data_IF_836026813406
#
_entry.id   IF_836026813406
#
_cell.length_a   1.000
_cell.length_b   1.000
_cell.length_c   1.000
_cell.angle_alpha   90.00
_cell.angle_beta   90.00
_cell.angle_gamma   90.00
#
_symmetry.space_group_name_H-M   'P 1'
#
loop_
_entity.id
_entity.type
_entity.pdbx_description
1 polymer ?
#
# COMPACT_ATOMS: atom_id res chain seq x y z
N UNK A 1 21.84 54.31 23.05
CA UNK A 1 22.88 53.69 22.61
C UNK A 1 22.07 51.95 22.84
N UNK A 2 21.36 51.35 22.72
CA UNK A 2 20.75 50.24 23.07
C UNK A 2 20.63 49.46 21.98
N UNK A 3 21.79 47.80 22.14
CA UNK A 3 21.47 46.89 21.39
C UNK A 3 20.69 46.22 21.59
N UNK A 4 19.04 46.11 21.00
CA UNK A 4 18.23 44.64 21.00
C UNK A 4 19.20 43.21 20.46
N UNK A 5 19.29 42.12 21.36
CA UNK A 5 19.44 41.09 21.12
C UNK A 5 18.47 40.36 20.89
N UNK A 6 18.20 40.08 19.41
CA UNK A 6 17.07 39.31 19.40
C UNK A 6 17.29 37.30 19.36
N UNK A 7 16.83 37.31 20.20
CA UNK A 7 17.21 35.60 20.54
C UNK A 7 16.33 34.81 19.90
N UNK A 8 17.12 34.14 18.92
CA UNK A 8 15.84 32.90 18.29
C UNK A 8 15.75 32.13 19.12
N UNK A 9 14.47 31.58 19.15
CA UNK A 9 14.23 30.35 20.32
C UNK A 9 14.71 29.13 18.88
N UNK A 10 15.30 28.43 19.54
CA UNK A 10 15.69 26.60 18.72
C UNK A 10 13.96 26.34 18.81
N UNK A 11 13.33 26.29 18.52
CA UNK A 11 12.17 25.02 18.60
C UNK A 11 13.34 23.34 18.73
N UNK A 12 12.72 22.88 19.89
CA UNK A 12 13.47 21.76 20.40
C UNK A 12 12.58 20.59 19.81
N UNK A 13 12.66 20.06 18.33
CA UNK A 13 11.27 19.06 17.98
C UNK A 13 11.73 17.43 19.26
N UNK A 14 11.13 17.97 19.77
CA UNK A 14 10.93 16.73 20.95
C UNK A 14 10.69 15.34 20.02
N UNK A 15 12.02 14.64 20.20
CA UNK A 15 12.47 13.61 19.46
C UNK A 15 12.05 12.12 20.39
N UNK A 16 10.52 11.47 19.82
CA UNK A 16 9.89 10.91 20.86
C UNK A 16 11.13 9.45 20.03
N UNK A 17 11.10 8.32 20.62
CA UNK A 17 12.38 7.81 20.21
C UNK A 17 11.09 6.54 19.25
N UNK A 18 9.71 6.62 19.60
CA UNK A 18 9.19 5.47 18.72
C UNK A 18 8.20 6.10 18.02
N UNK A 19 7.99 7.37 17.58
CA UNK A 19 7.91 7.76 16.45
C UNK A 19 8.41 7.42 15.10
N UNK A 20 8.06 5.81 14.57
CA UNK A 20 8.60 5.65 12.96
C UNK A 20 8.58 6.98 12.13
N UNK A 21 9.18 7.58 10.94
CA UNK A 21 9.21 8.40 10.36
C UNK A 21 8.48 8.39 9.15
N UNK A 22 7.56 9.57 9.39
CA UNK A 22 6.32 8.78 8.45
C UNK A 22 6.57 8.50 6.92
N UNK A 23 5.84 8.03 6.27
CA UNK A 23 5.91 7.42 4.51
C UNK A 23 6.41 8.74 3.78
N UNK A 24 5.96 10.11 4.19
CA UNK A 24 6.38 11.11 3.08
C UNK A 24 7.47 11.40 3.46
N UNK A 25 8.51 11.50 4.68
CA UNK A 25 9.60 11.79 5.09
C UNK A 25 10.22 10.43 4.69
N UNK A 26 10.01 9.77 4.59
CA UNK A 26 10.87 8.39 4.26
C UNK A 26 10.84 8.69 2.60
N UNK A 27 10.03 8.87 1.49
CA UNK A 27 10.17 9.26 0.03
C UNK A 27 10.23 10.21 -0.17
N UNK A 28 10.64 11.42 0.74
CA UNK A 28 11.51 12.65 0.35
C UNK A 28 13.00 12.13 0.06
N UNK A 29 13.41 10.78 0.76
CA UNK A 29 15.02 10.65 0.58
C UNK A 29 15.31 9.85 -0.63
N UNK A 30 14.12 9.48 -1.38
CA UNK A 30 14.40 8.86 -2.80
C UNK A 30 14.39 9.32 -3.66
N UNK A 31 15.69 9.31 -4.59
CA UNK A 31 16.34 10.39 -5.02
C UNK A 31 16.01 10.02 -6.85
N UNK A 32 15.00 8.77 -6.77
CA UNK A 32 14.52 8.48 -8.87
C UNK A 32 13.48 9.32 -8.46
N UNK A 33 13.37 9.29 -9.80
CA UNK A 33 12.13 10.15 -10.12
C UNK A 33 10.37 8.95 -9.96
N UNK A 34 10.34 7.88 -10.00
CA UNK A 34 9.06 7.03 -9.83
C UNK A 34 9.21 6.12 -8.97
N UNK A 35 8.64 6.27 -7.89
CA UNK A 35 8.88 5.36 -7.02
C UNK A 35 6.84 5.04 -6.22
N UNK A 36 6.94 4.07 -5.55
CA UNK A 36 5.69 3.41 -4.56
C UNK A 36 5.58 3.80 -3.82
N UNK A 37 5.53 4.62 -2.39
CA UNK A 37 5.21 4.70 -1.24
C UNK A 37 4.05 3.94 -0.76
N UNK A 38 4.24 2.87 0.10
CA UNK A 38 3.19 1.42 0.41
C UNK A 38 3.05 2.24 1.76
N UNK A 39 1.61 2.31 2.63
CA UNK A 39 1.48 2.63 4.01
C UNK A 39 -0.03 1.36 4.19
N UNK A 40 0.32 0.49 4.91
CA UNK A 40 -0.34 -0.25 5.59
C UNK A 40 -1.36 -0.43 6.38
N UNK A 41 -1.82 0.11 6.87
CA UNK A 41 -2.71 0.21 8.28
C UNK A 41 -3.83 -1.12 8.53
N UNK A 42 -3.20 -1.84 9.44
CA UNK A 42 -4.14 -2.87 10.23
C UNK A 42 -5.12 -2.26 11.28
N UNK A 43 -6.08 -2.06 10.69
CA UNK A 43 -7.31 -1.67 11.68
C UNK A 43 -7.72 -2.73 12.84
N UNK A 44 -7.84 -4.00 12.72
CA UNK A 44 -8.57 -5.08 12.67
C UNK A 44 -8.10 -5.39 14.12
N UNK A 45 -9.19 -6.58 15.11
CA UNK A 45 -8.88 -6.54 16.43
C UNK A 45 -8.17 -7.66 16.53
N UNK A 46 -7.94 -8.39 15.68
CA UNK A 46 -7.02 -9.62 16.02
C UNK A 46 -6.49 -10.66 14.88
N UNK A 47 -6.71 -9.58 14.29
CA UNK A 47 -5.51 -10.12 12.59
C UNK A 47 -3.94 -9.93 12.27
N UNK A 48 -3.26 -10.25 12.38
CA UNK A 48 -1.78 -10.05 11.74
C UNK A 48 -1.67 -10.51 10.31
N UNK A 49 -1.15 -9.53 9.61
CA UNK A 49 -0.33 -9.57 8.04
C UNK A 49 1.49 -10.14 8.60
N UNK A 50 1.36 -11.10 7.81
CA UNK A 50 2.94 -11.74 8.26
C UNK A 50 3.14 -12.16 6.39
N UNK A 51 4.51 -12.92 6.30
CA UNK A 51 4.92 -13.77 5.13
C UNK A 51 5.04 -12.51 4.27
N UNK A 52 5.20 -11.35 4.35
CA UNK A 52 5.52 -10.27 3.38
C UNK A 52 6.82 -10.67 2.21
N UNK A 53 6.21 -10.79 0.91
CA UNK A 53 6.71 -10.92 -0.09
C UNK A 53 6.14 -10.23 -1.52
N UNK A 54 7.23 -10.03 -2.65
CA UNK A 54 7.20 -9.48 -3.51
C UNK A 54 7.61 -9.60 -4.66
N UNK A 55 7.11 -9.09 -5.82
CA UNK A 55 8.05 -9.02 -7.10
C UNK A 55 7.68 -7.95 -7.77
N UNK A 56 8.78 -7.28 -8.39
CA UNK A 56 9.17 -6.35 -9.11
C UNK A 56 8.95 -7.04 -10.46
N UNK A 57 8.51 -6.41 -11.61
CA UNK A 57 8.34 -6.33 -13.24
C UNK A 57 9.19 -5.36 -13.47
N UNK A 58 8.89 -4.00 -12.87
CA UNK A 58 10.30 -2.80 -12.97
C UNK A 58 10.49 -2.44 -12.07
N UNK A 59 11.29 -1.78 -11.76
CA UNK A 59 11.93 -1.28 -10.15
C UNK A 59 12.73 -1.85 -9.44
N UNK A 60 13.11 -1.83 -8.14
CA UNK A 60 12.74 -2.74 -6.82
C UNK A 60 12.40 -2.00 -5.80
N UNK A 61 12.54 -2.91 -4.85
CA UNK A 61 12.42 -2.51 -3.19
C UNK A 61 13.54 -1.94 -2.87
N UNK A 62 13.16 -0.40 -1.75
CA UNK A 62 14.27 0.41 -1.66
C UNK A 62 13.79 0.34 0.12
N UNK A 63 12.78 0.08 0.35
CA UNK A 63 12.60 0.14 1.77
C UNK A 63 11.83 -1.25 1.86
N UNK A 64 11.95 -2.28 2.67
CA UNK A 64 11.25 -3.73 3.14
C UNK A 64 10.06 -3.76 4.03
N UNK A 65 9.08 -4.18 3.69
CA UNK A 65 8.05 -4.00 4.81
C UNK A 65 8.66 -4.78 5.82
N UNK A 66 7.86 -4.44 7.28
CA UNK A 66 8.27 -5.18 8.59
C UNK A 66 7.87 -6.59 8.08
N UNK A 67 8.76 -7.16 9.13
CA UNK A 67 8.63 -9.05 9.15
C UNK A 67 7.35 -8.84 9.74
N UNK A 68 5.98 -8.31 10.05
CA UNK A 68 4.44 -8.92 10.47
C UNK A 68 4.03 -7.03 10.66
N UNK A 69 2.48 -7.28 10.28
CA UNK A 69 1.88 -6.34 10.95
C UNK A 69 0.87 -6.61 12.17
N UNK A 70 0.77 -6.27 13.17
CA UNK A 70 0.12 -6.78 13.73
C UNK A 70 -1.19 -6.07 14.22
N UNK A 71 -2.28 -6.34 14.79
CA UNK A 71 -3.49 -5.44 14.88
C UNK A 71 -3.26 -4.18 15.53
N UNK A 72 -4.02 -2.63 15.03
CA UNK A 72 -4.25 -1.56 15.15
C UNK A 72 -2.48 -1.72 14.88
N UNK A 73 -1.88 -1.51 14.09
CA UNK A 73 -0.37 -1.26 13.95
C UNK A 73 -0.12 -1.12 12.23
N UNK A 74 0.53 -0.17 12.29
CA UNK A 74 1.00 0.72 10.59
C UNK A 74 2.51 -0.26 9.87
N UNK A 75 2.51 -0.63 8.63
CA UNK A 75 3.61 -1.30 7.92
C UNK A 75 3.64 0.02 6.75
N UNK A 76 5.10 0.12 6.21
CA UNK A 76 5.71 0.78 5.53
C UNK A 76 6.73 0.47 4.53
N UNK A 77 6.56 0.49 3.25
CA UNK A 77 7.55 0.21 2.45
C UNK A 77 7.23 0.93 1.50
N UNK A 78 8.61 0.67 0.45
CA UNK A 78 8.61 1.53 -0.91
C UNK A 78 9.04 0.95 -1.55
N UNK A 79 8.66 1.19 -2.80
CA UNK A 79 9.22 0.44 -4.39
C UNK A 79 10.22 1.29 -4.85
N UNK A 80 11.05 1.10 -5.94
CA UNK A 80 11.35 2.68 -6.65
C UNK A 80 11.93 2.07 -7.80
N UNK A 81 11.70 2.82 -8.88
CA UNK A 81 12.60 2.69 -10.55
C UNK A 81 14.08 2.44 -10.20
N UNK A 82 14.59 1.61 -11.11
CA UNK A 82 16.11 1.38 -11.39
C UNK A 82 16.74 2.67 -11.96
N UNK A 83 17.54 3.13 -11.38
CA UNK A 83 18.44 4.87 -11.48
C UNK A 83 18.66 4.26 -13.29
N UNK A 84 18.67 5.35 -13.93
CA UNK A 84 19.00 5.53 -15.44
C UNK A 84 18.15 4.64 -16.34
N UNK A 85 16.69 3.64 -15.96
CA UNK A 85 16.15 3.10 -16.66
C UNK A 85 15.19 4.03 -17.00
N UNK A 86 14.39 3.81 -18.12
CA UNK A 86 13.55 4.47 -18.97
C UNK A 86 12.17 3.58 -18.35
N UNK A 87 12.17 2.70 -17.53
CA UNK A 87 11.03 1.67 -16.79
C UNK A 87 10.60 2.39 -15.46
N UNK A 88 9.45 2.78 -14.94
CA UNK A 88 8.76 2.80 -14.21
C UNK A 88 9.10 1.76 -12.45
N UNK A 89 8.11 1.95 -11.54
CA UNK A 89 7.98 0.76 -10.25
C UNK A 89 6.86 0.39 -10.54
N UNK A 90 7.04 -1.00 -10.76
CA UNK A 90 5.61 -1.75 -10.92
C UNK A 90 5.92 -3.14 -10.52
N UNK A 91 4.64 -3.77 -9.88
CA UNK A 91 5.11 -4.80 -9.12
C UNK A 91 3.78 -5.01 -8.18
N UNK A 92 3.90 -6.66 -7.19
CA UNK A 92 3.10 -6.64 -6.67
C UNK A 92 4.11 -6.59 -5.27
N UNK A 93 2.97 -6.66 -3.87
CA UNK A 93 3.34 -7.39 -2.58
C UNK A 93 2.21 -8.18 -2.54
N UNK A 94 2.62 -9.14 -1.89
CA UNK A 94 1.75 -10.09 -1.13
C UNK A 94 2.23 -10.39 0.39
N UNK A 95 0.55 -10.45 1.35
CA UNK A 95 1.06 -11.42 2.56
C UNK A 95 0.26 -12.09 2.95
N UNK A 96 0.18 -12.67 4.13
CA UNK A 96 -0.75 -13.72 4.57
C UNK A 96 -1.36 -12.92 6.10
N UNK A 97 -2.52 -13.74 5.74
CA UNK A 97 -3.14 -13.75 7.81
C UNK A 97 -3.42 -14.96 7.80
N UNK A 98 -4.16 -15.24 8.93
CA UNK A 98 -4.85 -16.85 9.39
C UNK A 98 -6.15 -17.19 8.69
N UNK A 99 -6.93 -16.05 8.33
CA UNK A 99 -7.94 -16.74 7.11
C UNK A 99 -7.70 -16.14 5.58
N UNK A 100 -6.95 -15.37 5.25
CA UNK A 100 -6.89 -15.01 3.77
C UNK A 100 -5.55 -14.07 3.33
N UNK A 101 -5.33 -14.42 2.17
CA UNK A 101 -3.93 -13.78 1.76
C UNK A 101 -4.38 -12.37 1.11
N UNK A 102 -3.68 -11.19 0.88
CA UNK A 102 -3.96 -10.13 -0.03
C UNK A 102 -2.83 -10.18 -0.83
N UNK A 103 -2.96 -9.65 -1.61
CA UNK A 103 -2.39 -9.46 -3.07
C UNK A 103 -2.22 -7.78 -3.44
N UNK A 104 -1.27 -6.62 -3.48
CA UNK A 104 -1.34 -5.48 -3.61
C UNK A 104 -0.66 -4.71 -5.13
N UNK A 105 -1.00 -5.32 -6.01
CA UNK A 105 -0.63 -5.28 -7.21
C UNK A 105 -0.43 -3.17 -7.46
N UNK A 106 0.69 -2.84 -7.99
CA UNK A 106 1.11 -1.22 -8.14
C UNK A 106 1.66 -0.85 -9.58
N UNK A 107 1.52 -0.06 -9.93
CA UNK A 107 2.36 0.37 -11.52
C UNK A 107 2.39 2.35 -11.42
N UNK A 108 3.56 2.16 -11.50
CA UNK A 108 3.81 3.85 -11.28
C UNK A 108 4.68 3.59 -12.84
N UNK A 109 4.43 4.14 -13.81
CA UNK A 109 5.15 3.86 -14.92
C UNK A 109 6.13 4.98 -15.33
N UNK A 110 7.13 5.28 -16.05
CA UNK A 110 8.12 6.06 -16.30
C UNK A 110 7.34 7.03 -17.06
N UNK A 111 6.68 6.87 -18.34
CA UNK A 111 5.95 7.34 -19.25
C UNK A 111 4.43 7.55 -19.47
N UNK A 112 4.15 8.48 -18.77
CA UNK A 112 2.70 8.98 -18.82
C UNK A 112 1.42 9.35 -19.84
N UNK A 113 2.55 9.69 -20.63
CA UNK A 113 1.60 9.41 -22.30
C UNK A 113 1.13 7.99 -22.91
N UNK A 114 1.89 7.01 -22.84
CA UNK A 114 1.61 6.05 -23.33
C UNK A 114 0.97 4.93 -21.95
N UNK A 115 1.33 5.17 -20.97
CA UNK A 115 0.79 4.61 -19.26
C UNK A 115 0.13 5.27 -18.40
N UNK A 116 -0.87 4.53 -18.02
CA UNK A 116 -1.60 5.43 -16.54
C UNK A 116 -1.37 4.67 -15.39
N UNK A 117 -1.06 5.58 -14.10
CA UNK A 117 -1.20 5.02 -12.97
C UNK A 117 -1.89 3.86 -12.71
N UNK A 118 -1.43 2.97 -11.88
CA UNK A 118 -2.94 1.93 -11.77
C UNK A 118 -2.18 1.04 -10.84
N UNK A 119 -3.07 0.81 -10.19
CA UNK A 119 -3.32 -0.27 -8.76
C UNK A 119 -4.43 -1.51 -8.52
N UNK A 120 -4.10 -2.47 -7.89
CA UNK A 120 -5.36 -3.71 -7.69
C UNK A 120 -4.79 -4.13 -6.75
N UNK A 121 -6.26 -4.96 -5.98
CA UNK A 121 -6.55 -5.71 -4.68
C UNK A 121 -7.13 -6.99 -5.32
N UNK A 122 -6.67 -7.70 -4.40
CA UNK A 122 -6.92 -8.70 -4.67
C UNK A 122 -6.78 -9.58 -3.06
N UNK A 123 -7.95 -10.35 -2.98
CA UNK A 123 -8.07 -11.23 -1.66
C UNK A 123 -8.06 -12.71 -1.99
N UNK A 124 -7.20 -13.30 -1.34
CA UNK A 124 -7.60 -15.17 -1.62
C UNK A 124 -7.82 -15.89 -0.56
N UNK A 125 -8.75 -17.00 -0.16
CA UNK A 125 -8.74 -17.93 0.69
C UNK A 125 -7.23 -18.54 0.85
N UNK A 126 -7.69 -18.61 2.61
CA UNK A 126 -5.79 -19.25 2.86
C UNK A 126 -5.72 -21.23 2.28
N UNK A 127 -6.93 -21.53 1.54
CA UNK A 127 -6.48 -22.81 1.14
C UNK A 127 -6.09 -23.17 -0.50
N UNK A 128 -6.17 -21.46 -0.79
CA UNK A 128 -5.71 -21.44 -2.89
C UNK A 128 -4.21 -21.13 -2.10
N UNK A 129 -3.44 -21.78 -2.96
CA UNK A 129 -2.09 -21.56 -3.21
C UNK A 129 -1.83 -20.34 -4.42
N UNK A 130 -1.44 -19.53 -3.81
CA UNK A 130 -1.74 -18.04 -4.96
C UNK A 130 -0.51 -18.16 -5.84
N UNK A 131 0.14 -19.43 -6.17
CA UNK A 131 0.99 -19.78 -7.21
C UNK A 131 2.49 -18.72 -6.97
N UNK A 132 3.27 -18.72 -8.06
CA UNK A 132 4.56 -17.66 -8.21
C UNK A 132 4.19 -16.19 -8.63
N UNK A 133 4.41 -15.27 -7.85
CA UNK A 133 4.04 -13.98 -7.57
C UNK A 133 4.05 -13.08 -9.04
N UNK A 134 5.05 -13.84 -9.66
CA UNK A 134 5.00 -13.74 -11.37
C UNK A 134 3.99 -13.83 -11.85
N UNK A 135 2.93 -14.85 -11.93
CA UNK A 135 1.86 -15.32 -12.07
C UNK A 135 0.75 -14.60 -11.55
N UNK A 136 0.46 -14.16 -10.46
CA UNK A 136 -0.33 -12.95 -9.73
C UNK A 136 -0.14 -11.85 -10.14
N UNK A 137 0.86 -10.95 -10.47
CA UNK A 137 1.52 -9.78 -11.05
C UNK A 137 0.55 -9.93 -12.64
N UNK A 138 0.85 -10.86 -13.40
CA UNK A 138 0.27 -10.86 -14.83
C UNK A 138 -0.97 -11.19 -14.61
N UNK A 139 -1.58 -11.80 -13.85
CA UNK A 139 -2.95 -12.19 -14.07
C UNK A 139 -4.01 -10.71 -13.38
N UNK A 140 -3.59 -9.95 -12.37
CA UNK A 140 -3.79 -8.87 -12.04
C UNK A 140 -3.89 -7.63 -13.11
N UNK A 141 -2.29 -7.68 -14.09
CA UNK A 141 -2.87 -6.83 -14.64
C UNK A 141 -3.07 -6.41 -15.91
N UNK A 142 -3.56 -8.08 -16.71
CA UNK A 142 -4.58 -8.60 -17.45
C UNK A 142 -6.15 -8.35 -17.26
N UNK A 143 -6.22 -8.42 -16.10
CA UNK A 143 -7.75 -8.18 -15.27
C UNK A 143 -8.07 -7.03 -16.03
N UNK A 144 -9.79 -7.03 -16.29
CA UNK A 144 -9.87 -5.54 -16.77
C UNK A 144 -10.09 -4.48 -15.43
N UNK A 145 -10.34 -3.32 -15.36
CA UNK A 145 -10.57 -2.33 -14.37
C UNK A 145 -12.08 -2.60 -14.21
N UNK A 146 -12.29 -2.49 -12.87
CA UNK A 146 -13.91 -2.50 -12.79
C UNK A 146 -14.61 -3.63 -12.61
N UNK A 147 -14.15 -4.42 -12.57
CA UNK A 147 -14.67 -5.90 -12.55
C UNK A 147 -15.74 -6.11 -11.08
N UNK A 148 -16.89 -6.41 -11.03
CA UNK A 148 -17.87 -6.18 -9.90
C UNK A 148 -17.48 -8.03 -8.67
N UNK A 149 -16.12 -8.36 -8.54
CA UNK A 149 -15.88 -9.00 -7.77
C UNK A 149 -15.59 -8.40 -6.31
N UNK A 150 -16.24 -9.12 -5.65
CA UNK A 150 -15.76 -8.98 -4.26
C UNK A 150 -14.37 -9.06 -3.41
N UNK A 151 -13.63 -10.01 -4.44
CA UNK A 151 -12.48 -10.20 -4.27
C UNK A 151 -11.56 -9.85 -5.07
N UNK A 152 -11.67 -9.16 -5.73
CA UNK A 152 -10.32 -8.32 -6.96
C UNK A 152 -11.29 -7.13 -7.46
N UNK A 153 -10.64 -5.86 -7.31
CA UNK A 153 -11.02 -5.14 -7.97
C UNK A 153 -9.63 -4.14 -8.44
N UNK A 154 -9.39 -3.66 -9.40
CA UNK A 154 -8.36 -3.04 -10.23
C UNK A 154 -8.74 -1.57 -10.51
N UNK A 155 -8.01 -0.28 -10.54
CA UNK A 155 -8.43 1.32 -11.08
C UNK A 155 -7.21 1.48 -11.77
N UNK A 156 -7.52 2.26 -12.71
CA UNK A 156 -5.98 3.11 -13.06
C UNK A 156 -6.84 4.78 -13.10
N UNK A 157 -5.65 4.87 -12.89
CA UNK A 157 -5.83 6.15 -12.37
C UNK A 157 -6.19 7.53 -13.43
N UNK A 158 -7.05 8.21 -13.86
CA UNK A 158 -7.56 9.55 -14.99
C UNK A 158 -7.67 10.52 -13.41
N UNK A 159 -8.35 10.19 -12.37
CA UNK A 159 -8.15 11.16 -11.41
C UNK A 159 -8.15 10.56 -10.07
N UNK A 160 -7.57 11.37 -9.21
CA UNK A 160 -7.37 11.13 -7.90
C UNK A 160 -7.73 10.69 -7.17
N UNK A 161 -9.26 10.02 -6.89
CA UNK A 161 -10.43 9.45 -6.14
C UNK A 161 -11.18 8.43 -6.22
N UNK A 162 -10.32 7.63 -6.69
CA UNK A 162 -10.43 6.36 -6.70
C UNK A 162 -10.18 5.29 -5.73
N UNK A 163 -10.99 4.72 -4.58
CA UNK A 163 -10.69 3.73 -4.02
C UNK A 163 -11.49 2.65 -4.38
N UNK A 164 -10.35 1.93 -3.93
CA UNK A 164 -10.58 0.36 -4.18
C UNK A 164 -11.22 -0.47 -3.11
N UNK A 165 -12.13 -1.03 -2.72
CA UNK A 165 -12.34 -1.80 -1.86
C UNK A 165 -12.48 -3.65 -2.06
N UNK A 166 -12.10 -4.79 -1.76
CA UNK A 166 -12.12 -5.69 -1.60
C UNK A 166 -12.63 -6.54 -0.15
N UNK A 167 -13.58 -7.32 -0.36
CA UNK A 167 -14.03 -7.57 1.20
C UNK A 167 -14.19 -9.60 0.64
N UNK A 168 -14.07 -10.76 2.07
CA UNK A 168 -13.88 -11.73 2.25
C UNK A 168 -13.96 -12.25 3.43
N UNK A 169 -15.48 -12.31 4.05
CA UNK A 169 -16.13 -13.28 5.25
C UNK A 169 -16.01 -12.10 6.04
N UNK A 170 -15.50 -11.77 7.19
CA UNK A 170 -15.41 -10.50 8.08
C UNK A 170 -14.35 -9.42 7.99
N UNK A 171 -13.27 -9.56 6.85
CA UNK A 171 -12.34 -8.58 6.23
C UNK A 171 -13.03 -7.83 5.25
N UNK A 172 -12.40 -6.60 5.72
CA UNK A 172 -12.32 -5.40 4.29
C UNK A 172 -11.29 -4.75 4.62
N UNK A 173 -10.86 -5.19 2.85
CA UNK A 173 -9.84 -4.24 2.87
C UNK A 173 -9.96 -3.00 0.96
N UNK A 174 -9.32 -1.96 1.99
CA UNK A 174 -9.77 -0.27 1.19
C UNK A 174 -8.50 -0.31 1.01
N UNK A 175 -7.75 0.49 -0.59
CA UNK A 175 -6.86 1.11 -0.81
C UNK A 175 -7.06 2.38 -1.67
N UNK A 176 -6.25 2.96 -1.35
CA UNK A 176 -6.13 4.66 -2.56
C UNK A 176 -4.93 4.81 -3.17
N UNK A 177 -4.52 5.27 -4.27
CA UNK A 177 -3.51 5.54 -4.63
C UNK A 177 -3.32 7.25 -5.51
N UNK A 178 -2.61 7.81 -5.24
CA UNK A 178 -1.97 9.11 -5.12
C UNK A 178 -1.62 8.91 -6.87
N UNK A 179 -2.15 10.21 -7.73
CA UNK A 179 -1.72 10.00 -9.37
C UNK A 179 -0.44 10.88 -9.53
N UNK A 180 0.61 10.71 -8.85
CA UNK A 180 2.07 11.58 -8.76
C UNK A 180 3.73 10.50 -8.97
N UNK A 181 4.52 11.73 -9.44
CA UNK A 181 5.57 10.70 -9.50
C UNK A 181 6.34 9.91 -8.52
N UNK A 182 5.83 10.22 -7.50
CA UNK A 182 6.26 9.81 -6.08
C UNK A 182 5.10 9.27 -5.65
N UNK A 183 4.56 8.10 -6.16
CA UNK A 183 2.58 7.79 -5.85
C UNK A 183 2.81 7.46 -4.00
N UNK A 184 1.68 7.64 -3.47
CA UNK A 184 1.21 7.29 -2.25
C UNK A 184 0.41 6.35 -2.15
N UNK A 185 0.36 4.79 -2.05
CA UNK A 185 -0.81 3.64 -1.73
C UNK A 185 -0.73 3.40 -0.46
N UNK A 186 -1.59 3.75 0.18
CA UNK A 186 -2.33 3.43 1.49
C UNK A 186 -3.25 2.74 1.41
N UNK A 187 -3.57 1.26 1.61
CA UNK A 187 -4.09 0.34 2.09
C UNK A 187 -4.50 0.21 3.67
N UNK A 188 -5.90 0.03 3.85
CA UNK A 188 -6.28 -0.20 5.12
C UNK A 188 -7.15 -1.70 5.28
N UNK A 189 -7.02 -2.30 6.21
CA UNK A 189 -7.61 -3.90 6.53
C UNK A 189 -8.04 -3.66 7.90
N UNK A 190 -9.71 -3.38 7.62
CA UNK A 190 -10.76 -3.59 8.65
C UNK A 190 -11.15 -4.33 9.01
N UNK A 191 -12.08 -5.12 10.04
CA UNK A 191 -12.68 -6.22 10.53
C UNK A 191 -14.39 -5.11 9.80
N UNK A 192 -15.17 -5.96 9.24
CA UNK A 192 -16.41 -5.39 9.10
C UNK A 192 -17.14 -6.28 10.03
N UNK A 193 -17.73 -5.14 11.34
CA UNK A 193 -18.82 -5.03 12.52
C UNK A 193 -19.94 -5.76 11.43
N UNK A 194 -20.21 -7.11 12.25
CA UNK A 194 -21.63 -7.16 12.06
C UNK A 194 -22.70 -6.50 11.97
N UNK A 195 -24.16 -6.22 11.36
CA UNK A 195 -24.44 -5.24 11.71
C UNK A 195 -24.89 -5.61 13.19
N UNK A 196 -25.82 -4.32 13.77
CA UNK A 196 -26.15 -4.24 15.35
C UNK A 196 -27.49 -5.04 15.50
N UNK A 197 -28.17 -5.41 14.68
CA UNK A 197 -29.43 -6.22 14.57
C UNK A 197 -29.33 -7.17 13.61
N UNK A 198 -27.91 -8.42 14.30
CA UNK A 198 -28.60 -9.45 13.39
C UNK A 198 -30.00 -9.97 13.90
N UNK A 199 -31.04 -10.91 13.43
CA UNK A 199 -31.97 -11.07 13.94
C UNK A 199 -31.60 -12.69 14.34
N UNK A 200 -30.41 -13.19 14.68
CA UNK A 200 -30.14 -14.67 15.17
C UNK A 200 -29.45 -14.70 16.55
N UNK A 201 -29.27 -13.53 17.31
CA UNK A 201 -29.77 -13.45 18.85
C UNK A 201 -30.74 -13.78 19.45
N UNK A 202 -31.30 -14.62 18.98
CA UNK A 202 -32.87 -15.15 19.94
C UNK A 202 -33.10 -16.80 19.75
#
# INVERSE_FOLDING_TARGET
>A
MNRWKTAAKKEQKCNNPNLQPDLESLMGNIEVCRSVGMEIINNTKKVTLEDFRSYCFSGNIRILPPFEIGPQSVGRCIFAKTPYSLRGSVGVLVCKASSFSLAIMFSNPFDYVLYNIEFALELFKTENHMGRLHAVFSRMMESKPYGRSTLFQRATLASDHETLEVSSGNIRVRAKMSNTAKAILKVQVDDIDPPPYSKDMW
#
